data_IF_553908518024
#
_entry.id   IF_553908518024
#
_cell.length_a   1.000
_cell.length_b   1.000
_cell.length_c   1.000
_cell.angle_alpha   90.00
_cell.angle_beta   90.00
_cell.angle_gamma   90.00
#
_symmetry.space_group_name_H-M   'P 1'
#
loop_
_entity.id
_entity.type
_entity.pdbx_description
1 polymer ?
#
# COMPACT_ATOMS: atom_id res chain seq x y z
N UNK A 1 -12.09 17.76 9.67
CA UNK A 1 -12.18 16.58 10.55
C UNK A 1 -13.49 15.75 9.41
N UNK A 2 -13.22 14.46 9.70
CA UNK A 2 -14.25 13.72 9.16
C UNK A 2 -15.52 13.27 9.97
N UNK A 3 -16.49 12.90 9.28
CA UNK A 3 -17.24 13.04 9.72
C UNK A 3 -17.57 11.11 9.91
N UNK A 4 -17.37 10.72 10.95
CA UNK A 4 -17.32 9.48 11.03
C UNK A 4 -18.84 8.81 10.81
N UNK A 5 -19.65 9.68 11.09
CA UNK A 5 -21.08 9.11 11.02
C UNK A 5 -21.83 9.18 9.41
N UNK A 6 -20.81 9.25 8.66
CA UNK A 6 -21.22 9.30 7.38
C UNK A 6 -20.53 8.11 6.71
N UNK A 7 -19.67 7.31 7.15
CA UNK A 7 -18.98 6.44 6.71
C UNK A 7 -19.36 5.06 7.39
N UNK A 8 -19.81 3.78 6.64
CA UNK A 8 -19.89 2.83 6.63
C UNK A 8 -18.31 1.66 6.70
N UNK A 9 -17.69 2.35 5.55
CA UNK A 9 -16.61 1.27 5.04
C UNK A 9 -15.45 2.40 5.23
N UNK A 10 -14.30 1.33 5.09
CA UNK A 10 -13.22 2.37 5.64
C UNK A 10 -11.91 1.46 4.60
N UNK A 11 -12.07 1.71 3.00
CA UNK A 11 -10.79 0.61 2.83
C UNK A 11 -9.54 1.32 3.09
N UNK A 12 -8.29 0.87 3.19
CA UNK A 12 -6.56 1.17 3.45
C UNK A 12 -5.75 0.86 2.79
N UNK A 13 -5.11 0.77 2.14
CA UNK A 13 -3.93 0.59 1.28
C UNK A 13 -2.88 0.25 2.61
N UNK A 14 -1.86 -0.46 2.28
CA UNK A 14 -1.23 -0.91 3.20
C UNK A 14 0.64 -0.22 2.88
N UNK A 15 0.77 -0.18 2.49
CA UNK A 15 2.16 0.48 1.74
C UNK A 15 2.89 1.45 1.50
N UNK A 16 3.14 2.31 2.20
CA UNK A 16 3.00 4.17 2.78
C UNK A 16 1.65 4.74 3.27
N UNK A 17 0.93 3.51 3.64
CA UNK A 17 -0.35 4.33 4.15
C UNK A 17 -0.10 3.50 6.12
N UNK A 18 -0.52 2.31 5.98
CA UNK A 18 -0.57 1.46 7.32
C UNK A 18 1.01 0.87 7.68
N UNK A 19 1.65 0.72 6.82
CA UNK A 19 2.86 0.33 7.24
C UNK A 19 3.96 1.44 5.79
N UNK A 20 4.96 1.38 6.93
CA UNK A 20 6.44 2.52 6.28
C UNK A 20 6.88 2.03 5.15
N UNK A 21 6.71 2.70 3.70
CA UNK A 21 7.50 2.45 2.33
C UNK A 21 8.91 2.60 2.34
N UNK A 22 9.45 2.75 3.82
CA UNK A 22 10.85 2.67 3.55
C UNK A 22 11.36 1.18 3.60
N UNK A 23 10.96 -0.19 3.80
CA UNK A 23 10.85 -1.14 3.24
C UNK A 23 11.32 -1.33 1.82
N UNK A 24 10.20 -0.40 1.40
CA UNK A 24 10.05 -1.30 -0.47
C UNK A 24 10.96 -0.13 -1.08
N UNK A 25 11.00 1.23 -0.55
CA UNK A 25 11.61 1.92 -1.19
C UNK A 25 13.52 1.69 -1.41
N UNK A 26 13.04 0.77 0.22
CA UNK A 26 14.82 0.64 0.14
C UNK A 26 15.23 -0.31 -0.48
N UNK A 27 14.34 -1.64 -0.87
CA UNK A 27 14.42 -2.76 -1.30
C UNK A 27 14.83 -2.46 -3.12
N UNK A 28 13.72 -1.87 -3.46
CA UNK A 28 13.43 -1.80 -4.66
C UNK A 28 14.45 -0.80 -5.57
N UNK A 29 14.49 0.22 -4.96
CA UNK A 29 15.84 1.20 -4.93
C UNK A 29 17.51 1.00 -4.80
N UNK A 30 18.09 0.02 -3.73
CA UNK A 30 19.20 0.52 -3.17
C UNK A 30 19.81 -1.42 -3.19
N UNK A 31 18.53 -2.32 -2.12
CA UNK A 31 19.21 -3.52 -2.12
C UNK A 31 18.83 -4.49 -3.31
N UNK A 32 17.93 -4.72 -4.19
CA UNK A 32 17.43 -5.42 -5.13
C UNK A 32 18.93 -4.97 -6.36
N UNK A 33 18.82 -3.53 -6.72
CA UNK A 33 20.31 -3.41 -7.72
C UNK A 33 21.78 -4.16 -7.29
N UNK A 34 21.40 -3.14 -5.70
CA UNK A 34 23.04 -4.15 -5.72
C UNK A 34 23.35 -5.82 -5.91
N UNK A 35 22.11 -6.28 -4.83
CA UNK A 35 22.59 -7.84 -5.27
C UNK A 35 22.35 -8.48 -6.72
N UNK A 36 21.48 -7.79 -7.51
CA UNK A 36 21.06 -8.17 -8.85
C UNK A 36 22.92 -8.27 -9.74
N UNK A 37 23.50 -6.83 -9.36
CA UNK A 37 24.88 -7.41 -9.85
C UNK A 37 25.54 -8.07 -9.26
N UNK A 38 25.39 -8.36 -7.59
CA UNK A 38 26.34 -9.36 -6.91
C UNK A 38 26.33 -10.85 -7.57
N UNK A 39 24.92 -11.08 -7.64
CA UNK A 39 24.73 -12.36 -8.08
C UNK A 39 25.12 -12.91 -9.19
N UNK A 40 24.69 -11.89 -10.05
CA UNK A 40 25.02 -12.11 -11.49
C UNK A 40 26.53 -11.57 -11.72
N UNK A 41 26.95 -11.20 -10.90
CA UNK A 41 28.44 -10.75 -11.31
C UNK A 41 28.57 -10.19 -12.61
N UNK A 42 27.59 -8.96 -12.42
CA UNK A 42 28.01 -7.86 -13.55
C UNK A 42 28.39 -6.57 -13.29
N UNK A 43 28.66 -5.32 -13.84
CA UNK A 43 29.02 -4.63 -13.67
C UNK A 43 27.63 -3.07 -13.48
N UNK A 44 28.52 -1.77 -12.92
CA UNK A 44 27.46 -0.72 -12.78
C UNK A 44 26.07 -0.33 -13.41
N UNK A 45 26.61 -0.42 -14.74
CA UNK A 45 26.00 0.05 -15.80
C UNK A 45 24.66 -1.08 -16.00
N UNK A 46 24.42 -2.48 -15.55
CA UNK A 46 23.23 -3.59 -15.10
C UNK A 46 22.29 -3.13 -14.30
N UNK A 47 23.16 -2.22 -13.05
CA UNK A 47 22.31 -1.42 -12.22
C UNK A 47 21.37 -0.16 -12.54
N UNK A 48 21.82 0.52 -13.06
CA UNK A 48 21.55 1.53 -14.03
C UNK A 48 20.06 0.93 -14.73
N UNK A 49 20.73 0.24 -15.93
CA UNK A 49 19.41 -0.26 -16.73
C UNK A 49 18.44 -1.51 -15.78
N UNK A 50 18.37 -1.90 -14.92
CA UNK A 50 17.58 -2.08 -14.06
C UNK A 50 16.71 -1.41 -13.08
N UNK A 51 17.44 -0.22 -13.03
CA UNK A 51 16.57 0.55 -12.33
C UNK A 51 15.43 1.60 -13.36
N UNK A 52 15.99 1.59 -14.68
CA UNK A 52 15.30 1.85 -15.51
C UNK A 52 14.06 1.23 -16.12
N UNK A 53 14.15 -0.22 -15.90
CA UNK A 53 13.54 -1.49 -16.47
C UNK A 53 12.19 -1.36 -15.14
N UNK A 54 12.73 -1.02 -13.89
CA UNK A 54 12.01 -1.17 -12.61
C UNK A 54 10.92 -0.01 -12.76
N UNK A 55 11.34 1.15 -13.35
CA UNK A 55 10.32 2.50 -13.04
C UNK A 55 9.90 2.39 -14.39
N UNK A 56 9.62 1.66 -15.69
CA UNK A 56 8.96 1.89 -16.57
C UNK A 56 7.98 0.90 -16.52
N UNK A 57 7.98 -0.06 -15.76
CA UNK A 57 7.19 -1.27 -15.57
C UNK A 57 5.80 -0.40 -14.13
N UNK A 58 6.11 0.87 -14.09
CA UNK A 58 5.20 0.93 -13.27
C UNK A 58 3.31 1.57 -13.38
N UNK A 59 2.39 0.82 -12.47
CA UNK A 59 1.13 0.91 -12.89
C UNK A 59 0.67 0.31 -13.65
N UNK A 60 1.69 -0.92 -13.55
CA UNK A 60 1.10 -2.41 -14.34
C UNK A 60 0.67 -3.19 -12.80
N UNK A 61 0.51 -4.42 -12.89
CA UNK A 61 0.06 -5.74 -12.22
C UNK A 61 1.48 -6.55 -12.19
N UNK A 62 2.55 -6.56 -13.45
CA UNK A 62 3.54 -7.13 -12.93
C UNK A 62 4.88 -6.23 -12.14
N UNK A 63 4.68 -4.78 -12.15
CA UNK A 63 5.25 -3.98 -11.42
C UNK A 63 5.07 -4.63 -9.41
N UNK A 64 4.24 -4.85 -9.48
CA UNK A 64 3.38 -5.43 -7.78
C UNK A 64 3.49 -6.73 -8.05
N UNK A 65 3.93 -7.49 -8.89
CA UNK A 65 4.43 -9.12 -9.03
C UNK A 65 5.77 -9.87 -8.33
N UNK A 66 5.84 -9.85 -7.25
CA UNK A 66 7.08 -10.80 -7.02
C UNK A 66 7.47 -12.07 -7.63
N UNK A 67 6.31 -12.63 -7.94
CA UNK A 67 6.63 -14.11 -9.22
C UNK A 67 7.44 -13.13 -10.54
N UNK A 68 6.84 -12.07 -11.02
CA UNK A 68 6.85 -11.64 -12.53
C UNK A 68 8.48 -11.40 -12.61
N UNK A 69 8.98 -10.56 -11.33
CA UNK A 69 10.12 -9.78 -11.11
C UNK A 69 11.64 -11.03 -11.03
N UNK A 70 10.68 -12.39 -9.86
CA UNK A 70 11.75 -13.38 -10.13
C UNK A 70 12.51 -14.13 -11.29
N UNK A 71 10.70 -14.00 -12.16
CA UNK A 71 11.26 -14.63 -13.24
C UNK A 71 12.15 -13.93 -14.52
N UNK A 72 12.36 -12.56 -13.82
CA UNK A 72 12.46 -11.21 -15.18
C UNK A 72 14.48 -11.37 -15.17
N UNK A 73 14.43 -11.50 -13.62
CA UNK A 73 15.36 -11.64 -12.90
C UNK A 73 16.29 -12.80 -12.61
N UNK A 74 16.12 -13.64 -13.08
CA UNK A 74 16.73 -15.05 -12.42
C UNK A 74 17.00 -14.88 -11.07
N UNK A 75 15.84 -14.06 -9.95
CA UNK A 75 16.64 -14.44 -8.42
C UNK A 75 15.16 -14.26 -7.76
N UNK A 76 15.11 -14.91 -6.47
CA UNK A 76 14.49 -15.45 -5.86
C UNK A 76 14.06 -14.44 -4.77
N UNK A 77 12.79 -13.32 -5.71
CA UNK A 77 13.24 -11.97 -5.21
C UNK A 77 12.10 -12.11 -3.38
N UNK A 78 11.56 -12.95 -3.17
CA UNK A 78 10.89 -13.42 -1.69
C UNK A 78 12.41 -13.38 -0.72
N UNK A 79 13.07 -14.20 -1.77
CA UNK A 79 14.32 -14.53 -0.63
C UNK A 79 15.28 -13.12 -0.12
N UNK A 80 15.48 -12.63 -1.10
CA UNK A 80 16.01 -10.91 -1.44
C UNK A 80 15.57 -9.93 -0.32
N UNK A 81 13.90 -10.15 -0.58
CA UNK A 81 13.06 -9.39 0.43
C UNK A 81 13.28 -9.32 1.96
N UNK A 82 13.45 -10.87 2.35
CA UNK A 82 13.80 -11.54 3.86
C UNK A 82 15.28 -11.11 4.29
N UNK A 83 16.09 -11.30 3.29
CA UNK A 83 17.16 -10.28 3.81
C UNK A 83 16.83 -8.80 4.33
N UNK A 84 15.77 -8.09 4.23
CA UNK A 84 15.53 -6.63 4.34
C UNK A 84 14.55 -6.39 5.25
N UNK A 85 13.66 -7.77 6.05
CA UNK A 85 12.57 -7.78 6.28
C UNK A 85 12.22 -6.93 7.59
N UNK A 86 13.78 -6.94 8.35
CA UNK A 86 13.67 -5.95 9.77
C UNK A 86 13.34 -4.54 9.39
N UNK A 87 13.06 -4.31 8.66
CA UNK A 87 12.48 -2.81 7.92
C UNK A 87 11.39 -2.59 7.66
N UNK A 88 10.59 -3.99 7.71
CA UNK A 88 8.82 -3.81 7.53
C UNK A 88 8.60 -3.55 9.21
N UNK A 89 7.70 -2.49 8.89
CA UNK A 89 6.86 -1.41 10.18
C UNK A 89 5.81 -0.98 9.63
N UNK A 90 5.04 -0.75 11.38
CA UNK A 90 4.12 0.11 10.72
C UNK A 90 4.54 1.51 10.79
N UNK A 91 3.56 2.46 9.89
CA UNK A 91 3.83 3.70 10.03
C UNK A 91 3.66 4.61 12.25
N UNK A 92 4.39 5.28 12.03
CA UNK A 92 3.85 6.27 13.10
C UNK A 92 2.08 6.50 13.39
N UNK A 93 1.63 5.76 15.16
CA UNK A 93 0.65 5.77 15.14
C UNK A 93 -0.81 4.93 14.33
N UNK A 94 -0.34 4.56 13.03
CA UNK A 94 -0.93 3.54 12.57
C UNK A 94 -1.48 2.48 12.90
N UNK A 95 -1.05 1.77 13.79
CA UNK A 95 -1.14 0.34 14.98
C UNK A 95 -2.32 1.26 15.99
N UNK A 96 -2.33 2.63 16.23
CA UNK A 96 -2.99 2.95 17.47
C UNK A 96 -4.64 3.31 16.86
N UNK A 97 -4.48 4.03 14.95
CA UNK A 97 -5.71 3.81 14.51
C UNK A 97 -6.46 2.86 14.17
N UNK A 98 -5.56 1.51 14.07
CA UNK A 98 -5.96 0.66 13.51
C UNK A 98 -7.00 -0.23 14.74
N UNK A 99 -6.16 0.10 15.88
CA UNK A 99 -7.28 -0.58 17.05
C UNK A 99 -8.13 0.27 16.95
N UNK A 100 -8.67 1.36 16.68
CA UNK A 100 -9.59 2.14 17.16
C UNK A 100 -11.15 1.43 15.92
N UNK A 101 -10.19 1.56 14.87
CA UNK A 101 -11.23 0.94 13.90
C UNK A 101 -11.57 -0.28 14.15
N UNK A 102 -11.04 -0.99 14.93
CA UNK A 102 -11.39 -2.65 14.60
C UNK A 102 -12.58 -2.50 16.18
N UNK A 103 -12.33 -1.43 17.13
CA UNK A 103 -13.35 -1.21 18.28
C UNK A 103 -14.59 -0.18 17.41
N UNK A 104 -14.21 -0.25 16.16
CA UNK A 104 -15.70 0.65 15.91
C UNK A 104 -16.45 -0.14 15.26
N UNK A 105 -17.91 -0.13 14.73
CA UNK A 105 -19.03 -0.19 13.94
C UNK A 105 -18.79 -1.04 12.76
N UNK A 106 -17.49 0.34 12.19
CA UNK A 106 -16.99 0.39 10.68
C UNK A 106 -16.86 -0.87 9.93
N UNK A 107 -17.13 -1.56 8.69
CA UNK A 107 -16.40 -2.06 8.03
C UNK A 107 -15.16 -1.74 7.43
N UNK A 108 -13.92 -2.57 7.59
CA UNK A 108 -12.46 -2.66 7.52
C UNK A 108 -12.02 -3.22 6.38
N UNK A 109 -11.55 -2.64 5.40
CA UNK A 109 -10.70 -3.72 4.22
C UNK A 109 -9.84 -2.97 3.93
N UNK A 110 -8.90 -4.05 3.74
CA UNK A 110 -7.08 -3.70 3.12
C UNK A 110 -7.57 -3.81 1.51
N UNK A 111 -7.23 -2.80 1.00
CA UNK A 111 -7.58 -2.63 -0.67
C UNK A 111 -5.76 -2.30 -0.92
N UNK A 112 -4.94 -3.28 -1.43
CA UNK A 112 -3.52 -3.20 -1.45
C UNK A 112 -2.99 -4.26 -3.07
N UNK A 113 -2.35 -2.92 -3.66
CA UNK A 113 -1.35 -3.50 -4.73
C UNK A 113 -0.21 -4.94 -4.67
N UNK A 114 -0.06 -5.15 -3.26
CA UNK A 114 0.67 -6.04 -2.77
C UNK A 114 0.12 -7.37 -3.50
N UNK A 115 1.17 -8.28 -4.35
CA UNK A 115 0.52 -9.90 -4.04
C UNK A 115 0.65 -10.86 -3.25
N UNK A 116 0.63 -11.81 -3.41
CA UNK A 116 0.30 -12.75 -2.27
C UNK A 116 1.14 -12.87 -1.38
N UNK A 117 2.29 -12.89 -2.18
CA UNK A 117 3.73 -13.21 -1.77
C UNK A 117 4.32 -11.82 -0.82
N UNK A 118 4.17 -11.09 -1.63
CA UNK A 118 4.25 -9.77 -0.21
C UNK A 118 3.01 -9.75 0.93
N UNK A 119 2.41 -9.84 0.58
CA UNK A 119 1.35 -10.34 1.71
C UNK A 119 1.89 -10.81 3.04
N UNK A 120 2.54 -12.33 2.29
CA UNK A 120 2.75 -13.90 3.03
C UNK A 120 3.83 -13.36 3.64
N UNK A 121 4.79 -12.61 3.46
CA UNK A 121 6.30 -11.82 4.03
C UNK A 121 5.23 -10.87 5.35
N UNK A 122 4.59 -9.65 4.87
CA UNK A 122 4.43 -8.61 5.58
C UNK A 122 2.95 -8.85 6.98
N UNK A 123 2.36 -9.64 6.98
CA UNK A 123 1.20 -10.30 7.44
C UNK A 123 1.77 -10.45 8.72
N UNK A 124 2.53 -11.90 8.41
CA UNK A 124 3.47 -12.42 9.95
C UNK A 124 4.09 -11.52 10.83
N UNK A 125 4.46 -10.56 9.92
CA UNK A 125 5.29 -9.58 10.42
C UNK A 125 4.70 -8.62 11.68
N UNK A 126 3.80 -7.95 11.12
CA UNK A 126 2.94 -7.09 11.50
C UNK A 126 1.92 -6.95 12.28
N UNK A 127 1.19 -8.46 12.32
CA UNK A 127 -0.09 -9.10 12.88
C UNK A 127 -1.54 -7.92 12.37
N UNK A 128 -1.02 -7.44 11.25
CA UNK A 128 -2.32 -6.39 9.98
C UNK A 128 -3.68 -7.12 9.99
N UNK A 129 -3.85 -8.44 9.59
CA UNK A 129 -5.17 -9.65 9.41
C UNK A 129 -5.56 -9.11 10.24
N UNK A 130 -5.09 -9.06 11.58
CA UNK A 130 -5.92 -8.75 12.67
C UNK A 130 -6.85 -7.71 13.06
N UNK A 131 -6.99 -6.67 12.10
CA UNK A 131 -7.15 -5.35 12.36
C UNK A 131 -8.37 -5.14 11.07
N UNK A 132 -8.30 -6.00 10.20
CA UNK A 132 -9.14 -5.94 9.52
C UNK A 132 -10.17 -7.51 9.12
N UNK A 133 -11.09 -6.54 8.40
CA UNK A 133 -12.47 -7.61 8.04
C UNK A 133 -12.12 -8.43 6.89
N UNK A 134 -11.24 -7.67 6.05
CA UNK A 134 -11.11 -8.07 4.63
C UNK A 134 -9.61 -7.65 4.02
N UNK A 135 -9.02 -8.58 3.36
CA UNK A 135 -7.92 -8.62 2.54
C UNK A 135 -7.91 -8.69 1.18
N UNK A 136 -8.34 -7.64 0.19
CA UNK A 136 -8.36 -7.99 -1.17
C UNK A 136 -6.93 -6.95 -2.14
N UNK A 137 -6.44 -8.06 -2.75
CA UNK A 137 -4.95 -7.63 -3.47
C UNK A 137 -5.67 -7.28 -4.78
N UNK A 138 -4.98 -6.56 -5.32
CA UNK A 138 -4.85 -6.45 -6.94
C UNK A 138 -4.73 -7.70 -7.69
N UNK A 139 -3.80 -8.58 -7.10
CA UNK A 139 -3.75 -10.00 -7.78
C UNK A 139 -4.67 -10.64 -7.62
N UNK A 140 -5.85 -10.59 -6.70
CA UNK A 140 -6.97 -11.40 -6.71
C UNK A 140 -8.04 -11.52 -7.82
N UNK A 141 -8.19 -10.11 -8.05
CA UNK A 141 -8.91 -9.03 -9.35
C UNK A 141 -8.42 -8.79 -10.95
N UNK A 142 -6.63 -9.04 -11.09
CA UNK A 142 -6.27 -9.05 -11.87
C UNK A 142 -5.82 -7.50 -12.89
N UNK A 143 -6.22 -6.79 -11.82
CA UNK A 143 -6.53 -5.13 -12.41
C UNK A 143 -5.41 -4.39 -11.38
N UNK A 144 -4.67 -3.84 -11.62
CA UNK A 144 -4.30 -2.79 -10.46
C UNK A 144 -5.22 -1.78 -9.98
N UNK A 145 -5.49 -1.00 -8.58
CA UNK A 145 -6.08 0.04 -7.89
C UNK A 145 -5.76 1.31 -8.67
N UNK A 146 -5.02 1.46 -9.58
CA UNK A 146 -5.06 2.42 -10.30
C UNK A 146 -6.05 2.61 -11.25
N UNK A 147 -6.72 1.44 -11.75
CA UNK A 147 -8.17 1.54 -12.94
C UNK A 147 -9.55 0.87 -12.15
N UNK A 148 -10.46 1.52 -12.53
CA UNK A 148 -11.74 1.28 -12.43
C UNK A 148 -11.95 0.32 -12.14
N UNK A 149 -11.58 -0.67 -13.44
CA UNK A 149 -12.00 -2.45 -13.39
C UNK A 149 -11.89 -2.73 -11.41
N UNK A 150 -10.60 -2.47 -11.13
CA UNK A 150 -10.26 -2.89 -9.68
C UNK A 150 -11.57 -2.80 -8.59
N UNK A 151 -12.44 -1.17 -8.58
CA UNK A 151 -13.47 -0.97 -7.84
C UNK A 151 -14.59 -1.52 -8.25
N UNK A 152 -14.87 -1.57 -9.74
CA UNK A 152 -16.21 -2.46 -9.97
C UNK A 152 -15.67 -4.07 -9.18
N UNK A 153 -14.58 -4.75 -9.95
CA UNK A 153 -14.28 -6.02 -8.82
C UNK A 153 -14.36 -6.03 -7.43
N UNK A 154 -14.09 -5.04 -7.07
CA UNK A 154 -14.18 -4.82 -5.15
C UNK A 154 -15.68 -5.17 -5.07
N UNK A 155 -16.49 -3.85 -5.66
CA UNK A 155 -18.06 -3.70 -5.69
C UNK A 155 -18.69 -5.52 -5.44
N UNK A 156 -17.81 -6.33 -6.42
CA UNK A 156 -18.68 -7.83 -6.78
C UNK A 156 -18.06 -8.65 -5.63
N UNK A 157 -16.85 -8.23 -5.18
CA UNK A 157 -16.20 -9.21 -4.23
C UNK A 157 -16.70 -8.93 -2.85
N UNK A 158 -16.89 -7.29 -2.59
CA UNK A 158 -17.34 -7.04 -1.11
C UNK A 158 -18.20 -5.53 -1.16
N UNK A 159 -19.65 -5.94 -1.33
CA UNK A 159 -20.61 -4.95 -2.05
C UNK A 159 -20.19 -3.50 -0.37
N UNK A 160 -20.49 -2.19 -1.27
CA UNK A 160 -20.32 -1.39 -0.26
C UNK A 160 -20.76 -0.01 -0.89
N UNK A 161 -21.08 1.22 -0.31
CA UNK A 161 -22.00 2.04 -0.79
C UNK A 161 -20.51 3.30 -0.95
N UNK A 162 -20.32 3.60 -1.81
CA UNK A 162 -19.36 4.33 -2.64
C UNK A 162 -19.30 5.73 -1.66
N UNK A 163 -20.75 6.62 -1.32
CA UNK A 163 -21.19 7.61 -0.90
C UNK A 163 -20.59 7.83 0.69
N UNK A 164 -20.79 6.81 1.14
CA UNK A 164 -20.57 6.37 2.52
C UNK A 164 -19.22 5.47 2.85
N UNK A 165 -18.37 5.66 1.88
CA UNK A 165 -16.44 4.94 1.75
C UNK A 165 -15.92 5.90 2.25
N UNK A 166 -14.91 5.72 3.04
CA UNK A 166 -13.48 6.38 3.20
C UNK A 166 -12.28 5.78 2.12
N UNK A 167 -11.59 6.47 1.82
CA UNK A 167 -10.21 5.20 1.42
C UNK A 167 -9.14 6.46 1.54
N UNK A 168 -8.02 5.76 1.98
CA UNK A 168 -6.63 5.92 2.65
C UNK A 168 -5.88 5.09 1.39
N UNK A 169 -4.62 6.13 0.64
CA UNK A 169 -3.66 5.74 0.02
C UNK A 169 -2.63 6.86 -0.18
N UNK A 170 -1.55 6.14 -0.29
CA UNK A 170 -0.36 7.17 -0.41
C UNK A 170 0.01 7.52 -1.82
N UNK A 171 -0.90 6.90 -2.91
CA UNK A 171 -0.90 7.11 -4.22
C UNK A 171 -1.86 7.65 -5.10
N UNK A 172 -1.37 8.94 -5.43
CA UNK A 172 -2.30 9.69 -5.88
C UNK A 172 -3.17 9.55 -7.60
N UNK A 173 -2.38 8.67 -8.23
CA UNK A 173 -3.21 7.88 -8.67
C UNK A 173 -4.21 6.87 -8.77
N UNK A 174 -4.06 5.98 -7.82
CA UNK A 174 -5.33 5.70 -7.35
C UNK A 174 -5.90 5.99 -6.29
N UNK A 175 -6.19 7.23 -5.59
CA UNK A 175 -6.83 7.88 -5.33
C UNK A 175 -7.59 8.56 -5.90
N UNK A 176 -7.19 8.97 -7.31
CA UNK A 176 -8.01 9.41 -8.82
C UNK A 176 -9.16 8.41 -8.87
N UNK A 177 -8.52 7.15 -9.29
CA UNK A 177 -9.60 5.89 -9.52
C UNK A 177 -10.48 5.68 -8.77
N UNK A 178 -10.11 5.90 -7.35
CA UNK A 178 -11.12 5.49 -6.56
C UNK A 178 -12.22 7.20 -6.56
N UNK A 179 -12.02 7.78 -6.92
CA UNK A 179 -12.48 9.14 -7.06
C UNK A 179 -13.39 9.12 -8.06
N UNK A 180 -13.01 9.24 -9.24
CA UNK A 180 -13.96 8.48 -10.39
C UNK A 180 -15.11 7.43 -10.72
N UNK A 181 -14.52 6.39 -9.98
CA UNK A 181 -15.68 5.36 -9.33
C UNK A 181 -16.87 5.65 -8.37
N UNK A 182 -16.56 6.95 -7.65
CA UNK A 182 -17.64 7.93 -6.83
C UNK A 182 -17.49 7.42 -5.35
N UNK A 183 -16.05 6.59 -4.50
CA UNK A 183 -15.51 7.05 -3.31
C UNK A 183 -15.48 8.31 -2.95
N UNK A 184 -16.37 8.34 -1.87
CA UNK A 184 -16.50 10.13 -1.51
C UNK A 184 -15.88 10.55 -0.68
N UNK A 185 -14.92 10.04 0.20
CA UNK A 185 -14.00 10.52 1.36
C UNK A 185 -12.60 10.01 0.94
N UNK A 186 -11.86 10.64 0.65
CA UNK A 186 -10.29 10.20 0.22
C UNK A 186 -9.25 11.07 0.69
N UNK A 187 -8.47 10.40 1.42
CA UNK A 187 -7.17 10.82 2.18
C UNK A 187 -6.27 10.42 1.59
N UNK A 188 -4.78 11.52 1.59
CA UNK A 188 -3.74 11.01 1.45
C UNK A 188 -2.90 10.27 2.37
N UNK A 189 -1.48 10.29 2.23
CA UNK A 189 -0.61 10.40 2.76
C UNK A 189 0.50 11.29 2.87
N UNK A 190 0.80 12.13 3.73
CA UNK A 190 1.37 13.23 3.74
C UNK A 190 3.37 12.90 3.56
N UNK A 191 3.99 11.68 4.35
CA UNK A 191 5.07 11.42 4.72
C UNK A 191 4.89 9.61 4.69
N UNK A 192 4.50 9.35 3.14
CA UNK A 192 4.85 7.44 2.82
C UNK A 192 5.67 7.08 3.38
N UNK A 193 7.12 7.59 3.27
CA UNK A 193 8.43 7.14 3.68
C UNK A 193 9.10 7.73 4.29
N UNK A 194 9.70 7.21 5.76
CA UNK A 194 9.97 7.98 7.44
C UNK A 194 11.27 8.51 6.54
N UNK A 195 11.85 8.02 5.62
CA UNK A 195 12.93 8.44 5.50
C UNK A 195 13.43 9.10 4.62
N UNK A 196 12.00 9.94 3.98
CA UNK A 196 11.94 11.25 2.90
C UNK A 196 11.21 12.26 3.74
N UNK A 197 11.08 13.46 3.02
CA UNK A 197 10.50 14.59 3.25
C UNK A 197 8.54 14.09 2.90
N UNK A 198 8.01 14.48 3.43
CA UNK A 198 6.80 14.40 3.22
C UNK A 198 6.61 15.80 2.27
N UNK A 199 5.35 15.40 1.80
CA UNK A 199 4.66 16.55 0.80
C UNK A 199 3.29 16.58 0.97
N UNK A 200 2.67 17.74 0.56
CA UNK A 200 1.33 17.63 0.72
C UNK A 200 0.77 17.23 -1.21
N UNK A 201 -0.13 17.10 -1.13
CA UNK A 201 -1.02 16.89 -2.15
C UNK A 201 -2.16 17.91 -2.98
N UNK A 202 -1.55 18.32 -4.10
CA UNK A 202 -2.49 19.10 -4.93
C UNK A 202 -3.92 19.28 -4.71
N UNK A 203 -4.12 17.62 -5.05
CA UNK A 203 -6.17 17.42 -5.10
C UNK A 203 -6.49 16.82 -4.03
N UNK A 204 -5.87 16.23 -3.26
CA UNK A 204 -6.38 15.34 -1.82
C UNK A 204 -5.98 15.84 -0.96
N UNK A 205 -6.99 15.98 0.14
CA UNK A 205 -6.29 16.15 1.72
C UNK A 205 -5.16 15.19 2.23
N UNK A 206 -4.06 15.63 2.62
CA UNK A 206 -3.06 14.49 3.21
C UNK A 206 -3.28 14.70 5.07
N UNK A 207 -3.09 12.85 5.14
CA UNK A 207 -3.27 13.07 6.45
C UNK A 207 -1.22 12.80 7.19
N UNK A 208 -0.79 13.91 8.32
CA UNK A 208 0.40 13.73 8.63
C UNK A 208 -0.21 12.69 9.87
N UNK A 209 -0.57 12.68 10.68
CA UNK A 209 -1.08 11.67 11.68
C UNK A 209 -2.15 10.98 11.46
N UNK A 210 -2.53 9.67 11.51
CA UNK A 210 -3.59 9.01 12.13
C UNK A 210 -4.57 9.69 13.17
N UNK A 211 -3.46 9.95 14.40
CA UNK A 211 -4.58 10.94 15.82
C UNK A 211 -5.45 11.47 15.48
N UNK A 212 -5.02 12.72 14.14
CA UNK A 212 -5.61 13.52 13.60
C UNK A 212 -7.09 13.23 13.10
N UNK A 213 -7.11 12.14 13.16
CA UNK A 213 -8.73 11.46 12.73
C UNK A 213 -9.52 10.60 13.28
N UNK A 214 -8.93 10.28 14.30
CA UNK A 214 -9.73 9.72 15.80
C UNK A 214 -10.70 10.91 16.28
N UNK A 215 -11.47 10.76 17.05
CA UNK A 215 -12.27 11.20 18.19
C UNK A 215 -11.50 11.38 19.09
N UNK A 216 -11.52 12.52 19.62
CA UNK A 216 -10.87 13.27 21.60
C UNK A 216 -11.57 12.02 22.06
N UNK A 217 -10.70 10.87 22.81
CA UNK A 217 -10.67 10.58 24.34
C UNK A 217 -11.90 11.26 25.01
N UNK A 218 -13.04 11.00 25.52
CA UNK A 218 -14.04 11.35 26.31
C UNK A 218 -12.68 11.02 27.57
N UNK A 219 -12.61 12.93 27.92
CA UNK A 219 -11.76 12.50 29.08
C UNK A 219 -11.86 12.06 30.63
#
# INVERSE_FOLDING_TARGET
MIDWSAIDTVFLDMDGTLLDLHFDSHFWLEHLPRRYVELHRLDDTHRTALESRIRDARGTLDWYSLAYWSRELSLDIVALKREVAHLIGWRADALAFMEWLKASPLDVVLATNADRESLGLKLPLTGLDRYVDRIVSSADVGVPKEQLAFWSAMQTLHPFEPARSLFIDDNADVLESARRYGIRHLLGIHQPDSRKVGSAHPSFTVVEQFASLMPARPG
#
